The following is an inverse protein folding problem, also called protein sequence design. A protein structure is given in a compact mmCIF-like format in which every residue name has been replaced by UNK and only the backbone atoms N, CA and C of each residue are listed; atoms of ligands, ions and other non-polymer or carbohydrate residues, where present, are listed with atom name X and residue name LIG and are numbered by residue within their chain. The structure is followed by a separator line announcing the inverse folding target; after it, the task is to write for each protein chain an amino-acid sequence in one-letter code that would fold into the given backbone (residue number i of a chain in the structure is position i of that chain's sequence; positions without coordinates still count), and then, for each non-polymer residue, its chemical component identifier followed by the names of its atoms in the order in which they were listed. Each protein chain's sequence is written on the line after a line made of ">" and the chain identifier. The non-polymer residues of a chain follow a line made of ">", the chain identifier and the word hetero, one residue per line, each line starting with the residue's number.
data_IF_157267641862
#
_entry.id   IF_157267641862
#
_cell.length_a   1.000
_cell.length_b   1.000
_cell.length_c   1.000
_cell.angle_alpha   90.00
_cell.angle_beta   90.00
_cell.angle_gamma   90.00
#
_symmetry.space_group_name_H-M   'P 1'
#
loop_
_entity.id
_entity.type
_entity.pdbx_description
1 polymer ?
#
# COMPACT_ATOMS: atom_id res chain seq x y z
N UNK A 1 -14.33 18.21 -6.77
CA UNK A 1 -13.72 17.21 -6.24
C UNK A 1 -12.21 17.42 -6.00
N UNK A 2 -11.77 18.69 -6.12
CA UNK A 2 -10.60 19.56 -5.81
C UNK A 2 -9.65 19.63 -4.50
N UNK A 3 -10.93 19.74 -3.75
CA UNK A 3 -10.56 20.09 -2.33
C UNK A 3 -9.67 18.81 -0.94
N UNK A 4 -9.67 17.88 -1.58
CA UNK A 4 -9.44 16.72 -0.28
C UNK A 4 -7.87 16.77 -0.50
N UNK A 5 -7.62 16.68 0.92
CA UNK A 5 -5.86 16.86 1.12
C UNK A 5 -5.21 15.45 1.10
N UNK A 6 -3.94 15.33 0.63
CA UNK A 6 -3.68 14.06 0.84
C UNK A 6 -3.33 13.69 1.70
N UNK A 7 -2.43 12.36 1.99
CA UNK A 7 -1.46 11.67 2.92
C UNK A 7 -0.11 11.03 2.79
N UNK A 8 0.86 11.76 3.13
CA UNK A 8 2.38 10.83 2.25
C UNK A 8 2.69 9.68 3.36
N UNK A 9 3.45 8.86 2.72
CA UNK A 9 3.80 7.79 3.27
C UNK A 9 5.64 7.65 3.04
N UNK A 10 6.13 8.22 4.27
CA UNK A 10 7.56 8.83 4.39
C UNK A 10 8.98 7.44 3.79
N UNK A 11 8.04 6.17 3.54
CA UNK A 11 9.19 5.98 3.10
C UNK A 11 9.13 4.39 2.03
N UNK A 12 8.13 5.07 1.19
CA UNK A 12 8.50 4.46 -0.23
C UNK A 12 8.83 4.63 -1.18
N UNK A 13 10.06 4.35 -1.85
CA UNK A 13 11.06 4.41 -2.80
C UNK A 13 10.19 4.59 -3.88
N UNK A 14 10.01 5.39 -5.19
CA UNK A 14 9.30 5.59 -6.37
C UNK A 14 7.82 4.61 -6.59
N UNK A 15 7.27 4.87 -5.75
CA UNK A 15 5.74 3.92 -6.50
C UNK A 15 6.03 4.76 -7.42
N UNK A 16 5.76 3.38 -8.66
CA UNK A 16 5.02 3.94 -10.07
C UNK A 16 3.62 3.31 -9.92
N UNK A 17 2.58 4.60 -11.05
CA UNK A 17 1.80 3.74 -11.14
C UNK A 17 1.27 3.07 -12.68
N UNK A 18 0.26 2.59 -13.04
CA UNK A 18 -0.34 2.14 -14.32
C UNK A 18 -1.52 2.48 -14.28
N UNK A 19 -1.72 2.79 -16.23
CA UNK A 19 -3.18 3.31 -15.97
C UNK A 19 -3.83 2.01 -16.49
N UNK A 20 -5.15 1.42 -16.32
CA UNK A 20 -5.37 0.34 -16.76
C UNK A 20 -5.69 0.42 -18.35
N UNK A 21 -5.32 -0.13 -19.28
CA UNK A 21 -5.00 -0.16 -20.65
C UNK A 21 -4.88 0.58 -21.25
N UNK A 22 -3.78 1.32 -20.67
CA UNK A 22 -2.40 1.74 -21.49
C UNK A 22 -1.20 1.25 -20.69
N UNK A 23 -0.45 1.03 -21.49
CA UNK A 23 0.62 0.07 -20.89
C UNK A 23 1.91 1.49 -20.36
N UNK A 24 1.82 2.60 -20.34
CA UNK A 24 2.67 4.12 -19.67
C UNK A 24 2.30 3.61 -18.23
N UNK A 25 3.68 3.63 -17.57
CA UNK A 25 4.09 3.27 -15.95
C UNK A 25 4.68 4.77 -16.06
N UNK A 26 3.90 5.24 -14.99
CA UNK A 26 4.49 6.89 -14.73
C UNK A 26 5.13 7.06 -12.86
N UNK A 27 6.27 7.66 -12.70
CA UNK A 27 6.52 7.45 -11.20
C UNK A 27 5.43 8.35 -10.66
N UNK A 28 4.51 7.93 -9.46
CA UNK A 28 3.74 8.60 -8.19
C UNK A 28 4.91 10.05 -8.32
N UNK A 29 4.54 10.89 -8.67
CA UNK A 29 5.20 12.20 -7.61
C UNK A 29 4.01 12.10 -6.49
N UNK A 30 4.64 12.39 -5.79
CA UNK A 30 3.62 13.06 -4.45
C UNK A 30 3.65 14.45 -4.50
N UNK A 31 2.88 15.43 -4.24
CA UNK A 31 2.94 16.63 -3.80
C UNK A 31 2.75 17.20 -2.27
N UNK A 32 4.00 17.10 -1.84
CA UNK A 32 4.10 17.35 -0.44
C UNK A 32 3.19 18.52 0.00
N UNK A 33 3.36 19.64 -0.67
CA UNK A 33 3.08 21.26 -0.44
C UNK A 33 1.48 21.09 -0.25
N UNK A 34 1.01 19.97 -0.64
CA UNK A 34 -0.68 20.17 -0.43
C UNK A 34 -0.96 18.93 0.22
N UNK A 35 0.13 18.45 0.79
CA UNK A 35 -0.23 16.79 2.29
C UNK A 35 -0.90 17.62 3.67
N UNK A 36 -2.11 17.30 3.87
CA UNK A 36 -2.08 18.11 5.16
C UNK A 36 -1.62 17.51 6.66
N UNK A 37 -1.32 15.83 6.55
CA UNK A 37 -0.72 15.33 7.26
C UNK A 37 0.16 14.51 6.39
N UNK A 38 1.44 13.69 6.92
CA UNK A 38 2.23 13.27 7.31
C UNK A 38 2.37 12.02 8.07
N UNK A 39 2.30 10.60 7.53
CA UNK A 39 2.64 9.47 8.45
C UNK A 39 3.37 8.29 7.49
N UNK A 40 4.11 7.78 8.29
CA UNK A 40 5.11 6.19 7.60
C UNK A 40 4.19 5.02 7.99
N UNK A 41 3.03 5.27 8.46
CA UNK A 41 2.13 4.43 8.99
C UNK A 41 0.59 3.70 8.35
N UNK A 42 0.77 3.04 7.49
CA UNK A 42 -0.68 2.94 7.13
C UNK A 42 -1.86 2.90 7.65
N UNK A 43 -1.53 2.12 8.81
CA UNK A 43 -2.91 2.28 9.81
C UNK A 43 -3.18 3.49 10.33
N UNK A 44 -1.93 4.50 10.59
CA UNK A 44 -2.76 5.78 11.29
C UNK A 44 -2.84 6.47 9.58
N UNK A 45 -2.54 6.05 8.60
CA UNK A 45 -3.42 6.79 7.42
C UNK A 45 -4.63 6.85 7.41
N UNK A 46 -4.97 5.36 7.54
CA UNK A 46 -6.37 4.94 7.63
C UNK A 46 -7.49 5.35 8.98
N UNK A 47 -7.11 5.69 9.38
CA UNK A 47 -7.59 6.22 10.52
C UNK A 47 -8.12 7.78 10.45
N UNK A 48 -7.26 8.51 9.55
CA UNK A 48 -7.37 9.33 9.23
C UNK A 48 -8.50 9.62 7.89
N UNK A 49 -8.16 9.28 6.85
CA UNK A 49 -8.59 8.91 5.86
C UNK A 49 -10.14 8.03 6.67
N UNK A 50 -10.69 7.46 7.64
CA UNK A 50 -11.76 7.19 7.90
C UNK A 50 -12.47 8.42 8.40
N UNK A 51 -11.69 8.96 9.27
CA UNK A 51 -12.41 10.50 9.49
C UNK A 51 -12.39 11.57 8.43
N UNK A 52 -12.75 11.36 7.64
CA UNK A 52 -12.74 12.43 6.16
C UNK A 52 -11.86 13.51 6.05
N UNK A 53 -10.50 13.16 7.16
CA UNK A 53 -9.22 13.83 6.89
C UNK A 53 -8.47 13.67 5.60
N UNK A 54 -9.02 13.27 4.44
CA UNK A 54 -7.82 13.54 3.23
C UNK A 54 -7.99 12.20 2.23
N UNK A 55 -7.40 12.09 1.26
CA UNK A 55 -7.03 10.60 0.48
C UNK A 55 -5.77 10.17 0.76
N UNK A 56 -5.75 9.03 1.13
CA UNK A 56 -4.27 7.75 1.53
C UNK A 56 -4.29 6.98 0.16
N UNK A 57 -2.90 6.38 0.01
CA UNK A 57 -2.59 5.21 -0.98
C UNK A 57 -2.16 4.17 0.61
N UNK A 58 -3.37 3.02 0.20
CA UNK A 58 -3.43 2.14 1.38
C UNK A 58 -3.66 0.58 0.95
N UNK A 59 -2.77 -0.34 1.46
CA UNK A 59 -2.66 -1.70 1.09
C UNK A 59 -4.36 -2.08 1.01
N UNK A 60 -4.46 -2.89 -0.05
CA UNK A 60 -6.24 -3.50 0.12
C UNK A 60 -6.53 -4.31 1.17
N UNK A 61 -5.32 -5.36 1.76
CA UNK A 61 -5.25 -6.05 3.27
C UNK A 61 -6.08 -5.29 4.39
N UNK A 62 -5.75 -3.77 4.19
CA UNK A 62 -5.89 -3.38 5.38
C UNK A 62 -7.22 -2.74 5.50
N UNK A 63 -7.54 -2.38 3.98
CA UNK A 63 -8.85 -1.72 3.73
C UNK A 63 -10.00 -2.26 3.57
N UNK A 64 -9.80 -3.60 2.58
CA UNK A 64 -11.14 -4.49 2.32
C UNK A 64 -12.16 -4.42 2.93
N UNK A 65 -12.28 -4.48 4.41
CA UNK A 65 -13.65 -4.10 5.42
C UNK A 65 -14.51 -2.84 4.85
N UNK A 66 -13.14 -1.73 5.03
CA UNK A 66 -13.58 -0.16 5.25
C UNK A 66 -14.54 -0.21 3.70
N UNK A 67 -13.48 -0.81 2.56
CA UNK A 67 -13.83 -0.55 1.39
C UNK A 67 -15.48 -1.27 0.47
N UNK A 68 -15.86 -2.72 1.66
CA UNK A 68 -17.06 -3.35 1.56
C UNK A 68 -18.25 -2.69 2.35
N UNK A 69 -18.01 -1.82 3.44
CA UNK A 69 -18.74 -1.35 4.30
C UNK A 69 -19.22 0.30 3.83
N UNK A 70 -18.70 0.49 2.79
CA UNK A 70 -18.71 2.02 2.13
C UNK A 70 -18.00 2.99 2.99
N UNK A 71 -17.17 2.91 4.17
CA UNK A 71 -16.53 3.58 4.87
C UNK A 71 -15.24 3.96 3.98
N UNK A 72 -14.90 3.74 3.27
CA UNK A 72 -14.10 4.15 1.69
C UNK A 72 -14.25 3.96 0.90
N UNK A 73 -13.66 4.94 -0.56
CA UNK A 73 -14.43 4.78 -1.48
C UNK A 73 -13.15 5.15 -2.26
N UNK A 74 -12.94 3.98 -3.53
CA UNK A 74 -11.73 3.75 -4.11
C UNK A 74 -11.59 4.88 -5.07
N UNK A 75 -11.08 5.80 -4.98
CA UNK A 75 -11.19 7.23 -6.00
C UNK A 75 -10.57 7.27 -7.29
N UNK A 76 -9.86 6.16 -7.42
CA UNK A 76 -9.11 5.73 -8.86
C UNK A 76 -8.53 4.56 -9.05
N UNK A 77 -10.17 3.87 -9.75
CA UNK A 77 -10.07 2.68 -10.00
C UNK A 77 -9.52 1.92 -11.32
N UNK A 78 -8.72 3.13 -12.47
CA UNK A 78 -8.28 2.90 -13.68
C UNK A 78 -6.72 3.47 -13.03
N UNK A 79 -6.13 3.04 -11.85
CA UNK A 79 -5.04 3.27 -11.52
C UNK A 79 -4.33 2.44 -10.55
N UNK A 80 -3.21 1.52 -11.12
CA UNK A 80 -2.87 0.65 -10.18
C UNK A 80 -1.33 0.87 -9.66
N UNK A 81 -0.96 0.86 -8.38
CA UNK A 81 0.34 0.70 -7.76
C UNK A 81 1.22 -0.34 -8.78
N UNK A 82 2.51 -0.53 -8.83
CA UNK A 82 3.14 -1.70 -8.70
C UNK A 82 2.91 -2.48 -7.62
N UNK A 83 2.52 -3.50 -7.77
CA UNK A 83 2.41 -4.90 -7.14
C UNK A 83 3.96 -5.15 -6.38
N UNK A 84 3.77 -5.10 -4.71
CA UNK A 84 4.54 -4.40 -3.99
C UNK A 84 5.00 -6.66 -3.50
N UNK A 85 6.10 -7.15 -3.82
CA UNK A 85 6.29 -8.28 -3.07
C UNK A 85 6.58 -8.41 -1.56
N UNK A 86 6.18 -9.67 -0.63
CA UNK A 86 6.51 -9.54 0.24
C UNK A 86 7.95 -10.43 -0.02
N UNK A 87 8.81 -10.40 0.91
CA UNK A 87 9.92 -11.23 0.66
C UNK A 87 10.30 -11.60 2.43
N UNK A 88 10.64 -12.73 2.18
CA UNK A 88 11.48 -13.74 3.61
C UNK A 88 12.70 -13.67 3.46
N UNK A 89 13.42 -12.60 4.09
CA UNK A 89 14.63 -12.90 3.90
C UNK A 89 15.63 -13.74 5.07
N UNK A 90 16.29 -14.42 4.93
CA UNK A 90 16.99 -15.44 5.98
C UNK A 90 18.40 -15.50 5.11
N UNK A 91 19.57 -15.86 6.10
CA UNK A 91 20.90 -16.22 5.94
C UNK A 91 21.35 -17.06 4.89
N UNK A 92 22.05 -16.59 3.76
CA UNK A 92 22.23 -17.67 2.81
C UNK A 92 23.31 -19.01 4.08
N UNK A 93 22.91 -20.16 3.94
CA UNK A 93 23.39 -21.19 4.54
C UNK A 93 22.96 -21.97 4.15
N UNK A 94 24.03 -23.11 4.10
CA UNK A 94 24.03 -24.47 3.52
C UNK A 94 22.75 -25.66 4.17
N UNK A 95 22.79 -25.17 5.44
CA UNK A 95 21.36 -25.93 6.07
C UNK A 95 20.31 -24.97 6.59
N UNK A 96 19.56 -24.75 6.29
CA UNK A 96 18.23 -24.01 6.80
C UNK A 96 17.74 -24.63 7.40
N UNK A 97 17.59 -24.57 8.61
CA UNK A 97 16.86 -25.21 9.82
C UNK A 97 15.20 -25.69 9.50
N UNK A 98 14.86 -26.74 9.67
CA UNK A 98 13.90 -27.45 8.81
C UNK A 98 12.78 -26.35 9.53
N UNK A 99 12.64 -26.04 10.90
CA UNK A 99 11.91 -24.39 11.65
C UNK A 99 11.26 -23.73 10.54
N UNK A 100 12.72 -23.17 10.20
CA UNK A 100 12.26 -22.19 9.35
C UNK A 100 12.02 -22.50 8.01
N UNK A 101 12.09 -23.56 7.53
CA UNK A 101 11.33 -24.29 5.97
C UNK A 101 9.81 -24.01 6.38
N UNK A 102 9.62 -24.91 7.57
CA UNK A 102 8.17 -25.16 7.83
C UNK A 102 7.26 -23.89 7.95
N UNK A 103 8.27 -22.58 8.85
CA UNK A 103 7.37 -21.73 8.78
C UNK A 103 7.34 -20.77 7.58
N UNK A 104 8.07 -20.90 6.47
CA UNK A 104 8.15 -20.11 5.68
C UNK A 104 6.98 -20.62 4.29
N UNK A 105 7.35 -22.12 4.44
CA UNK A 105 5.98 -23.55 4.33
C UNK A 105 4.61 -22.88 4.73
N UNK A 106 4.31 -22.70 5.63
CA UNK A 106 3.46 -22.16 6.19
C UNK A 106 3.13 -20.76 5.43
N UNK A 107 3.73 -19.74 5.61
CA UNK A 107 3.70 -18.57 5.61
C UNK A 107 3.06 -18.35 3.64
N UNK A 108 3.31 -19.10 2.89
CA UNK A 108 3.41 -19.67 1.65
C UNK A 108 1.86 -20.24 1.57
N UNK A 109 1.58 -20.65 2.28
CA UNK A 109 0.25 -21.27 2.11
C UNK A 109 -1.35 -20.44 2.68
N UNK A 110 -0.70 -18.91 3.36
CA UNK A 110 -1.83 -18.26 3.92
C UNK A 110 -1.19 -16.84 2.92
N UNK A 111 -1.47 -17.07 1.85
CA UNK A 111 -1.45 -15.95 1.23
C UNK A 111 -2.21 -15.88 -0.11
#
# INVERSE_FOLDING_TARGET
>A
LEQTPWLEHGRVGELSISHVGHAATQAYQPNPARARIKADNSSVLRAFALTGQGVAILPDWLIEDDLRTGRLIHLLPEWQLTRQGVYALYPDTRHLPLKVRVFIDFMKHQS
#
